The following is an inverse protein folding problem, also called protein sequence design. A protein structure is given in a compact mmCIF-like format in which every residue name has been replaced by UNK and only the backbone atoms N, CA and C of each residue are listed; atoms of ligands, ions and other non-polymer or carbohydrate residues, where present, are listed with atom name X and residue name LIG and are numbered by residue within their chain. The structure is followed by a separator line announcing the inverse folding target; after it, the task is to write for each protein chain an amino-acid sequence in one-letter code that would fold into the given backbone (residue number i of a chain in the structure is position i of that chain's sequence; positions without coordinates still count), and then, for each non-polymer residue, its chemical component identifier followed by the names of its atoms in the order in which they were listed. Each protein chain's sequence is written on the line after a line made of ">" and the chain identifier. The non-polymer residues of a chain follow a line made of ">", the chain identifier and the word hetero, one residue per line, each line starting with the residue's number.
data_IF_003786801574
#
_entry.id   IF_003786801574
#
_cell.length_a   1.000
_cell.length_b   1.000
_cell.length_c   1.000
_cell.angle_alpha   90.00
_cell.angle_beta   90.00
_cell.angle_gamma   90.00
#
_symmetry.space_group_name_H-M   'P 1'
#
loop_
_entity.id
_entity.type
_entity.pdbx_description
1 polymer ?
#
# COMPACT_ATOMS: atom_id res chain seq x y z
N UNK A 1 2.31 -10.30 -5.80
CA UNK A 1 1.23 -9.36 -4.77
C UNK A 1 0.26 -8.29 -5.58
N UNK A 2 1.57 -7.44 -6.16
CA UNK A 2 0.59 -6.42 -6.64
C UNK A 2 1.10 -6.19 -8.78
N UNK A 3 1.99 -6.59 -8.60
CA UNK A 3 2.67 -6.94 -10.27
C UNK A 3 1.50 -7.92 -10.81
N UNK A 4 1.12 -8.98 -10.16
CA UNK A 4 0.44 -9.70 -10.80
C UNK A 4 -0.91 -9.23 -11.69
N UNK A 5 -1.19 -8.10 -10.48
CA UNK A 5 -2.95 -7.42 -11.07
C UNK A 5 -2.37 -6.82 -12.54
N UNK A 6 -1.46 -6.41 -12.84
CA UNK A 6 -1.19 -5.48 -13.30
C UNK A 6 -0.42 -5.73 -14.80
N UNK A 7 0.01 -7.26 -14.52
CA UNK A 7 0.64 -8.21 -15.58
C UNK A 7 0.60 -7.57 -17.21
N UNK A 8 -1.09 -7.57 -17.50
CA UNK A 8 -1.17 -7.98 -18.72
C UNK A 8 -1.02 -6.48 -19.08
N UNK A 9 -1.50 -5.21 -17.92
CA UNK A 9 -1.15 -4.39 -18.67
C UNK A 9 0.12 -3.06 -18.58
N UNK A 10 0.98 -3.93 -18.19
CA UNK A 10 2.17 -3.49 -17.95
C UNK A 10 3.14 -3.96 -19.14
N UNK A 11 2.68 -5.42 -19.63
CA UNK A 11 3.39 -5.74 -21.31
C UNK A 11 3.00 -5.14 -22.03
N UNK A 12 1.61 -4.15 -22.40
CA UNK A 12 1.30 -3.33 -23.11
C UNK A 12 2.02 -1.97 -23.04
N UNK A 13 2.80 -1.42 -21.64
CA UNK A 13 3.92 -0.91 -21.64
C UNK A 13 5.19 -1.13 -22.46
N UNK A 14 5.82 -2.22 -22.49
CA UNK A 14 6.86 -2.93 -23.12
C UNK A 14 7.12 -2.94 -24.90
N UNK A 15 6.22 -2.44 -25.42
CA UNK A 15 6.28 -2.41 -26.64
C UNK A 15 6.88 -0.28 -26.82
N UNK A 16 7.35 0.14 -26.83
CA UNK A 16 7.96 1.05 -26.72
C UNK A 16 9.50 0.55 -27.50
N UNK A 17 9.67 0.65 -29.18
CA UNK A 17 10.51 0.33 -29.57
C UNK A 17 11.80 0.86 -29.62
N UNK A 18 13.11 0.73 -28.77
CA UNK A 18 14.22 0.78 -28.57
C UNK A 18 14.19 1.71 -29.86
N UNK A 19 14.69 3.17 -30.24
CA UNK A 19 15.42 3.47 -31.36
C UNK A 19 16.77 3.77 -30.73
N UNK A 20 18.05 3.66 -31.32
CA UNK A 20 19.27 3.91 -31.30
C UNK A 20 19.29 5.25 -32.22
N UNK A 21 19.93 6.58 -31.27
CA UNK A 21 20.00 7.59 -32.06
C UNK A 21 20.71 8.32 -32.53
N UNK A 22 20.68 9.26 -33.55
CA UNK A 22 21.39 9.43 -34.92
C UNK A 22 22.46 10.16 -34.47
N UNK A 23 22.47 10.94 -32.56
CA UNK A 23 23.59 10.87 -31.61
C UNK A 23 23.55 11.38 -30.79
N UNK A 24 24.59 11.65 -30.13
CA UNK A 24 24.55 11.66 -28.53
C UNK A 24 23.13 12.62 -28.05
N UNK A 25 22.89 11.70 -27.09
CA UNK A 25 21.80 12.73 -26.41
C UNK A 25 22.12 13.20 -25.57
N UNK A 26 21.32 14.78 -25.10
CA UNK A 26 21.71 15.40 -23.74
C UNK A 26 21.36 14.47 -22.58
N UNK A 27 21.59 14.61 -21.53
CA UNK A 27 21.25 14.28 -20.15
C UNK A 27 19.68 14.46 -20.32
N UNK A 28 18.81 15.40 -20.56
CA UNK A 28 17.29 15.84 -20.22
C UNK A 28 17.20 14.69 -21.43
N UNK A 29 17.09 14.36 -22.57
CA UNK A 29 16.86 13.64 -23.43
C UNK A 29 17.24 11.54 -22.98
N UNK A 30 18.29 11.83 -22.15
CA UNK A 30 18.96 10.58 -21.69
C UNK A 30 17.69 10.19 -20.09
N UNK A 31 17.43 11.65 -19.78
CA UNK A 31 16.48 11.09 -18.34
C UNK A 31 14.77 10.75 -19.18
N UNK A 32 14.41 11.23 -20.03
CA UNK A 32 12.90 11.39 -20.32
C UNK A 32 13.03 9.91 -21.15
N UNK A 33 14.03 9.44 -22.17
CA UNK A 33 14.26 7.85 -22.61
C UNK A 33 14.17 6.78 -21.92
N UNK A 34 14.85 7.02 -20.43
CA UNK A 34 14.72 6.43 -19.44
C UNK A 34 13.52 5.96 -18.47
N UNK A 35 13.10 7.62 -18.22
CA UNK A 35 11.45 7.58 -17.55
C UNK A 35 9.98 7.29 -18.72
N UNK A 36 10.62 7.40 -19.59
CA UNK A 36 9.35 7.15 -20.48
C UNK A 36 8.33 5.90 -20.23
N UNK A 37 9.03 4.72 -19.62
CA UNK A 37 8.18 4.01 -19.05
C UNK A 37 7.28 3.76 -17.82
N UNK A 38 7.77 4.96 -17.20
CA UNK A 38 7.00 5.42 -15.59
C UNK A 38 6.23 6.27 -16.08
N UNK A 39 5.40 7.05 -17.66
CA UNK A 39 4.61 7.59 -18.10
C UNK A 39 3.38 7.45 -18.40
N UNK A 40 2.40 6.95 -17.70
CA UNK A 40 1.46 6.22 -18.19
C UNK A 40 0.21 7.46 -18.73
N UNK A 41 -0.37 6.96 -19.76
CA UNK A 41 -1.16 7.26 -20.68
C UNK A 41 -2.44 7.18 -19.90
N UNK A 42 -3.88 8.10 -20.55
CA UNK A 42 -5.14 7.80 -19.37
C UNK A 42 -6.05 6.68 -20.08
N UNK A 43 -5.31 5.81 -21.01
CA UNK A 43 -5.77 5.04 -21.86
C UNK A 43 -5.12 3.57 -20.52
N UNK A 44 -4.16 3.83 -19.96
CA UNK A 44 -3.51 2.74 -19.82
C UNK A 44 -3.85 2.79 -17.94
N UNK A 45 -4.17 4.28 -17.36
CA UNK A 45 -4.28 4.45 -16.23
C UNK A 45 -5.68 3.96 -16.05
N UNK A 46 -6.57 3.80 -17.46
CA UNK A 46 -8.33 3.41 -17.40
C UNK A 46 -7.96 1.84 -17.21
N UNK A 47 -7.10 1.49 -18.04
CA UNK A 47 -6.79 -0.27 -18.02
C UNK A 47 -6.60 -0.99 -16.79
N UNK A 48 -5.95 -0.18 -16.00
CA UNK A 48 -5.24 -0.24 -14.31
C UNK A 48 -6.56 -0.42 -13.82
N UNK A 49 -7.24 0.67 -13.76
CA UNK A 49 -8.99 0.80 -12.80
C UNK A 49 -9.73 -0.41 -13.19
N UNK A 50 -9.72 -0.78 -14.10
CA UNK A 50 -10.64 -1.47 -14.43
C UNK A 50 -9.86 -3.41 -14.09
N UNK A 51 -8.78 -3.36 -14.17
CA UNK A 51 -7.99 -4.94 -13.62
C UNK A 51 -8.28 -4.66 -12.13
N UNK A 52 -7.70 -3.48 -11.49
CA UNK A 52 -8.05 -3.45 -9.81
C UNK A 52 -9.24 -3.69 -9.56
N UNK A 53 -10.21 -2.93 -10.38
CA UNK A 53 -11.91 -3.39 -9.65
C UNK A 53 -11.93 -4.84 -9.94
N UNK A 54 -11.38 -6.05 -11.02
CA UNK A 54 -11.86 -7.25 -11.30
C UNK A 54 -11.12 -8.16 -10.03
N UNK A 55 -9.57 -7.29 -9.89
CA UNK A 55 -8.84 -7.89 -8.33
C UNK A 55 -9.60 -7.85 -7.08
N UNK A 56 -10.13 -6.75 -6.83
CA UNK A 56 -11.31 -7.02 -5.60
C UNK A 56 -12.15 -7.35 -5.88
N UNK A 57 -12.89 -7.71 -6.77
CA UNK A 57 -14.21 -8.72 -7.03
C UNK A 57 -13.45 -10.15 -6.79
N UNK A 58 -12.72 -10.15 -7.11
CA UNK A 58 -12.17 -11.70 -7.44
C UNK A 58 -11.65 -12.12 -5.65
N UNK A 59 -11.51 -10.76 -5.20
CA UNK A 59 -10.77 -11.48 -3.61
C UNK A 59 -12.22 -11.11 -2.44
N UNK A 60 -13.25 -10.67 -3.35
CA UNK A 60 -14.04 -10.81 -2.18
C UNK A 60 -15.10 -11.88 -2.05
N UNK A 61 -15.16 -12.91 -3.68
CA UNK A 61 -15.77 -13.45 -3.95
C UNK A 61 -15.12 -14.82 -3.43
N UNK A 62 -15.64 -16.08 -2.34
CA UNK A 62 -15.68 -16.93 -1.78
C UNK A 62 -14.99 -18.05 -2.57
N UNK A 63 -15.25 -18.11 -3.76
CA UNK A 63 -14.33 -19.03 -4.92
C UNK A 63 -13.37 -18.97 -4.94
N UNK A 64 -12.74 -17.40 -4.99
CA UNK A 64 -11.50 -16.96 -5.85
C UNK A 64 -10.54 -16.44 -4.92
N UNK A 65 -10.91 -15.72 -3.99
CA UNK A 65 -10.31 -15.06 -2.68
C UNK A 65 -9.16 -16.19 -2.24
N UNK A 66 -9.16 -16.91 -2.24
CA UNK A 66 -7.99 -17.83 -1.97
C UNK A 66 -7.01 -17.77 -2.38
N UNK A 67 -7.09 -17.23 -3.64
CA UNK A 67 -6.02 -17.51 -4.82
C UNK A 67 -6.08 -16.21 -5.75
N UNK A 68 -6.75 -14.80 -5.14
CA UNK A 68 -6.78 -13.73 -5.84
C UNK A 68 -5.47 -13.23 -5.28
N UNK A 69 -5.18 -12.07 -6.00
CA UNK A 69 -4.24 -11.22 -5.26
C UNK A 69 -4.21 -9.93 -4.62
N UNK A 70 -5.28 -9.78 -5.00
CA UNK A 70 -5.67 -8.76 -3.54
C UNK A 70 -7.02 -9.55 -2.84
N UNK A 71 -6.89 -9.49 -1.68
CA UNK A 71 -7.15 -10.32 -0.50
C UNK A 71 -8.44 -9.79 0.08
N UNK A 72 -8.73 -8.52 -0.15
CA UNK A 72 -10.03 -8.12 0.53
C UNK A 72 -10.21 -8.84 2.03
N UNK A 73 -9.47 -8.33 2.86
CA UNK A 73 -9.69 -9.02 4.26
C UNK A 73 -10.53 -8.29 4.78
N UNK A 74 -11.07 -8.52 5.48
CA UNK A 74 -12.72 -8.31 6.76
C UNK A 74 -11.55 -7.70 7.94
N UNK A 75 -11.97 -6.08 7.68
CA UNK A 75 -11.52 -5.56 8.55
C UNK A 75 -12.28 -5.41 10.24
N UNK A 76 -13.09 -6.23 10.11
CA UNK A 76 -14.01 -6.20 11.26
C UNK A 76 -14.85 -4.67 12.18
N UNK A 77 -14.17 -3.55 11.18
CA UNK A 77 -15.03 -2.45 11.70
C UNK A 77 -16.52 -2.81 11.55
N UNK A 78 -17.31 -2.77 11.90
CA UNK A 78 -19.31 -2.47 11.77
C UNK A 78 -19.84 -1.38 11.94
N UNK A 79 -19.30 -0.12 12.27
CA UNK A 79 -19.97 0.96 11.93
C UNK A 79 -18.58 1.93 11.82
N UNK A 80 -18.92 2.94 10.61
CA UNK A 80 -17.94 4.50 10.83
C UNK A 80 -18.56 5.61 11.94
N UNK A 81 -17.43 6.16 12.85
CA UNK A 81 -17.19 6.84 13.57
C UNK A 81 -18.30 8.13 13.31
N UNK A 82 -19.30 8.30 13.82
CA UNK A 82 -20.44 9.56 14.27
C UNK A 82 -19.80 11.04 14.86
N UNK A 83 -18.96 11.26 15.31
CA UNK A 83 -18.42 12.21 15.84
C UNK A 83 -19.21 12.39 17.32
N UNK A 84 -20.11 11.43 17.79
CA UNK A 84 -20.31 11.17 19.14
C UNK A 84 -19.54 10.23 20.25
N UNK A 85 -18.58 10.14 19.39
CA UNK A 85 -17.66 8.83 20.27
C UNK A 85 -16.78 9.52 21.64
N UNK A 86 -16.77 9.35 22.74
CA UNK A 86 -15.97 9.99 24.22
C UNK A 86 -15.40 8.84 24.73
N UNK A 87 -14.32 9.62 25.73
CA UNK A 87 -13.82 8.46 26.68
C UNK A 87 -12.51 8.36 26.56
N UNK A 88 -11.51 8.15 26.97
CA UNK A 88 -10.00 7.61 26.97
C UNK A 88 -9.85 6.63 26.57
N UNK A 89 -9.11 6.67 25.28
CA UNK A 89 -8.61 5.66 24.60
C UNK A 89 -7.16 5.52 24.68
N UNK A 90 -6.61 4.13 24.83
CA UNK A 90 -4.97 3.96 24.19
C UNK A 90 -4.70 3.18 23.00
N UNK A 91 -4.27 3.90 22.44
CA UNK A 91 -3.82 3.04 20.98
C UNK A 91 -2.27 2.70 20.94
N UNK A 92 -1.66 2.21 20.67
CA UNK A 92 -0.32 1.48 20.10
C UNK A 92 0.20 1.35 19.00
N UNK A 93 0.73 1.63 18.44
CA UNK A 93 1.41 1.62 17.00
C UNK A 93 2.98 1.25 16.64
N UNK A 94 2.91 0.03 16.46
CA UNK A 94 3.93 -1.05 16.63
C UNK A 94 4.75 -0.83 15.16
N UNK A 95 5.93 0.05 14.90
CA UNK A 95 6.62 0.34 13.83
C UNK A 95 8.08 -0.82 13.75
N UNK A 96 8.79 -0.98 13.35
CA UNK A 96 10.19 -1.84 13.47
C UNK A 96 10.85 -1.41 14.59
N UNK A 97 11.49 -0.12 14.27
CA UNK A 97 12.61 0.50 14.49
C UNK A 97 12.01 1.05 16.03
N UNK A 98 10.53 1.59 16.47
CA UNK A 98 10.32 2.72 17.28
C UNK A 98 8.83 1.68 17.35
N UNK A 99 8.20 1.83 18.42
CA UNK A 99 6.62 1.85 18.88
C UNK A 99 6.53 3.12 19.46
N UNK A 100 4.44 3.53 19.34
CA UNK A 100 3.94 4.74 19.87
C UNK A 100 3.16 4.37 20.85
N UNK A 101 3.06 4.44 21.96
CA UNK A 101 2.29 4.77 22.69
C UNK A 101 1.13 6.04 22.84
N UNK A 102 -0.05 6.32 22.62
CA UNK A 102 -1.39 7.36 22.50
C UNK A 102 -2.13 7.23 23.80
N UNK A 103 -2.30 8.12 24.58
CA UNK A 103 -3.49 8.12 24.97
C UNK A 103 -4.56 9.31 24.56
N UNK A 104 -5.30 8.67 23.95
CA UNK A 104 -6.51 9.50 22.99
C UNK A 104 -7.81 10.08 24.05
N UNK A 105 -8.29 11.34 23.86
CA UNK A 105 -9.38 11.56 24.87
C UNK A 105 -10.38 12.20 23.66
N UNK A 106 -11.30 11.60 23.47
CA UNK A 106 -12.97 12.12 22.52
C UNK A 106 -13.62 12.58 23.56
N UNK A 107 -13.92 14.17 22.96
CA UNK A 107 -15.48 14.49 23.13
C UNK A 107 -16.28 14.95 21.66
N UNK A 108 -17.03 13.83 21.32
CA UNK A 108 -17.61 14.07 20.44
C UNK A 108 -16.86 14.15 18.96
N UNK A 109 -16.48 15.56 18.49
CA UNK A 109 -16.21 15.66 17.45
C UNK A 109 -14.27 16.42 17.75
N UNK A 110 -14.34 16.52 19.20
CA UNK A 110 -12.48 16.73 19.30
C UNK A 110 -12.16 15.80 20.20
N UNK A 111 -10.58 16.08 19.82
CA UNK A 111 -9.97 14.77 19.96
C UNK A 111 -8.12 15.42 20.44
N UNK A 112 -8.35 14.79 21.52
CA UNK A 112 -6.57 15.39 22.54
C UNK A 112 -5.84 14.38 22.23
N UNK A 113 -4.53 14.56 22.10
CA UNK A 113 -3.67 13.18 21.67
C UNK A 113 -2.63 13.76 22.43
N UNK A 114 -2.26 12.31 23.38
CA UNK A 114 -0.86 12.59 24.27
C UNK A 114 0.03 11.15 23.79
N UNK A 115 1.13 11.18 23.35
CA UNK A 115 1.91 10.51 23.07
C UNK A 115 3.65 10.58 23.45
N UNK A 116 3.55 9.65 23.56
CA UNK A 116 5.30 9.02 23.66
C UNK A 116 5.96 7.54 22.53
N UNK A 117 7.17 8.02 22.08
CA UNK A 117 7.98 7.19 21.45
C UNK A 117 8.61 6.47 22.55
N UNK A 118 8.93 5.20 21.87
CA UNK A 118 9.73 4.33 22.74
C UNK A 118 10.63 3.29 21.17
N UNK A 119 11.97 2.97 21.90
CA UNK A 119 13.12 2.52 20.75
C UNK A 119 12.56 0.96 20.89
N UNK A 120 12.75 0.19 19.88
CA UNK A 120 12.42 -1.36 20.40
C UNK A 120 13.83 -1.84 20.34
N UNK A 121 14.19 -2.65 21.23
CA UNK A 121 15.94 -3.19 21.53
C UNK A 121 15.88 -3.91 20.36
N UNK A 122 17.39 -3.80 19.83
CA UNK A 122 17.46 -4.79 18.44
C UNK A 122 17.80 -6.32 18.94
N UNK A 123 17.25 -6.52 19.93
CA UNK A 123 17.45 -8.15 20.53
C UNK A 123 16.10 -8.22 20.28
N UNK A 124 14.57 -7.46 20.38
CA UNK A 124 13.62 -7.73 19.64
C UNK A 124 13.44 -7.90 18.56
N UNK A 125 14.00 -7.14 18.01
CA UNK A 125 13.83 -6.71 16.41
C UNK A 125 14.63 -8.16 15.48
N UNK A 126 15.54 -8.37 15.96
CA UNK A 126 16.82 -9.28 15.27
C UNK A 126 16.31 -11.08 16.25
N UNK A 127 15.28 -11.06 16.78
CA UNK A 127 15.11 -12.01 17.74
C UNK A 127 14.94 -13.24 16.89
N UNK A 128 15.15 -14.53 17.56
CA UNK A 128 14.95 -16.20 16.72
C UNK A 128 13.41 -16.30 15.83
N UNK A 129 13.15 -15.54 15.56
CA UNK A 129 11.70 -15.80 15.07
C UNK A 129 10.69 -16.96 15.54
N UNK A 130 10.88 -17.82 16.54
CA UNK A 130 10.56 -18.87 16.90
C UNK A 130 8.60 -18.96 17.41
N UNK A 131 8.53 -17.56 17.44
CA UNK A 131 7.38 -17.44 17.80
C UNK A 131 6.34 -17.24 16.44
N UNK A 132 7.04 -16.91 15.19
CA UNK A 132 6.35 -16.40 13.87
C UNK A 132 5.96 -17.79 13.17
N UNK A 133 6.43 -18.73 13.61
CA UNK A 133 6.14 -20.63 12.77
C UNK A 133 4.68 -21.13 13.11
N UNK A 134 3.71 -20.63 13.56
CA UNK A 134 2.55 -21.21 14.09
C UNK A 134 1.79 -20.38 13.26
#
# INVERSE_FOLDING_TARGET
>A
MVFDVFKDVLHGLEDVPYRKPRRPLSNLERIQDCCRCLVLSDTQLHQMMIALEKSMEEGLATATAKKAAIKMLPSYVRAVPNGKESGDFLALDLGGTNFRVLLIRLKGREAEMIGKIFRVPESVMRGTGEAVST
#
